data_IF_150485817814
#
_entry.id   IF_150485817814
#
_cell.length_a   1.000
_cell.length_b   1.000
_cell.length_c   1.000
_cell.angle_alpha   90.00
_cell.angle_beta   90.00
_cell.angle_gamma   90.00
#
_symmetry.space_group_name_H-M   'P 1'
#
loop_
_entity.id
_entity.type
_entity.pdbx_description
1 polymer ?
#
# COMPACT_ATOMS: atom_id res chain seq x y z
N UNK A 1 -67.59 39.07 54.64
CA UNK A 1 -67.41 38.67 53.06
C UNK A 1 -66.08 38.43 52.26
N UNK A 2 -64.99 39.60 52.88
CA UNK A 2 -63.59 39.60 52.03
C UNK A 2 -62.83 38.67 52.46
N UNK A 3 -62.65 38.07 53.97
CA UNK A 3 -61.88 37.46 54.20
C UNK A 3 -61.53 35.96 54.01
N UNK A 4 -62.99 35.45 53.29
CA UNK A 4 -62.89 33.93 52.56
C UNK A 4 -62.45 34.14 51.28
N UNK A 5 -62.15 35.20 50.45
CA UNK A 5 -61.95 34.79 49.25
C UNK A 5 -60.75 35.16 48.60
N UNK A 6 -60.09 35.82 49.85
CA UNK A 6 -58.45 36.01 49.58
C UNK A 6 -57.39 34.96 49.38
N UNK A 7 -57.84 33.72 50.53
CA UNK A 7 -56.77 32.32 50.43
C UNK A 7 -57.49 31.41 49.23
N UNK A 8 -58.40 31.60 49.13
CA UNK A 8 -58.96 30.94 47.64
C UNK A 8 -58.40 30.87 46.52
N UNK A 9 -58.03 32.46 46.18
CA UNK A 9 -56.84 33.13 45.03
C UNK A 9 -55.91 32.56 45.46
N UNK A 10 -55.08 32.86 46.44
CA UNK A 10 -53.77 33.00 46.69
C UNK A 10 -53.11 30.62 46.17
N UNK A 11 -54.64 29.87 47.31
CA UNK A 11 -54.11 28.93 46.65
C UNK A 11 -54.01 28.08 45.05
N UNK A 12 -55.45 28.83 44.71
CA UNK A 12 -55.46 28.76 43.06
C UNK A 12 -54.70 29.33 42.28
N UNK A 13 -53.53 30.71 42.98
CA UNK A 13 -52.27 30.92 42.19
C UNK A 13 -51.84 30.14 42.01
N UNK A 14 -50.83 29.38 43.32
CA UNK A 14 -50.09 28.63 43.83
C UNK A 14 -50.09 27.09 43.01
N UNK A 15 -51.19 26.99 43.36
CA UNK A 15 -51.82 25.86 42.37
C UNK A 15 -51.51 25.48 40.75
N UNK A 16 -51.70 27.02 40.06
CA UNK A 16 -51.40 27.04 38.22
C UNK A 16 -50.04 27.01 38.56
N UNK A 17 -49.44 27.87 38.91
CA UNK A 17 -47.95 28.38 39.00
C UNK A 17 -47.49 26.61 39.38
N UNK A 18 -47.80 26.23 40.41
CA UNK A 18 -47.09 24.76 40.38
C UNK A 18 -47.12 23.97 39.26
N UNK A 19 -48.37 24.05 38.75
CA UNK A 19 -48.63 22.85 37.47
C UNK A 19 -48.34 23.77 36.31
N UNK A 20 -48.20 24.74 36.05
CA UNK A 20 -47.13 25.55 35.09
C UNK A 20 -45.77 24.87 35.23
N UNK A 21 -45.13 25.07 36.28
CA UNK A 21 -43.83 24.96 36.56
C UNK A 21 -43.55 23.11 36.06
N UNK A 22 -44.31 22.72 37.01
CA UNK A 22 -44.31 21.02 36.60
C UNK A 22 -44.58 20.26 34.71
N UNK A 23 -45.18 21.52 34.39
CA UNK A 23 -45.53 21.70 32.91
C UNK A 23 -44.29 21.86 32.25
N UNK A 24 -43.54 23.00 32.53
CA UNK A 24 -42.59 23.74 31.85
C UNK A 24 -41.35 22.74 32.34
N UNK A 25 -40.98 22.07 33.52
CA UNK A 25 -39.91 21.27 33.75
C UNK A 25 -39.94 20.39 32.77
N UNK A 26 -41.37 19.37 32.72
CA UNK A 26 -41.70 18.07 32.27
C UNK A 26 -41.06 18.52 30.41
N UNK A 27 -41.08 19.75 29.72
CA UNK A 27 -41.14 20.19 28.25
C UNK A 27 -39.91 20.20 28.48
N UNK A 28 -38.33 21.11 29.31
CA UNK A 28 -37.44 21.17 29.30
C UNK A 28 -36.84 19.61 29.74
N UNK A 29 -36.79 18.78 30.05
CA UNK A 29 -36.77 17.49 30.14
C UNK A 29 -36.95 17.00 28.91
N UNK A 30 -37.97 16.81 27.96
CA UNK A 30 -38.20 16.15 27.08
C UNK A 30 -37.38 16.25 25.94
N UNK A 31 -37.25 18.17 25.81
CA UNK A 31 -36.57 18.77 24.95
C UNK A 31 -34.47 18.23 24.97
N UNK A 32 -34.26 18.30 26.17
CA UNK A 32 -33.11 17.92 26.45
C UNK A 32 -33.21 16.14 26.09
N UNK A 33 -34.12 15.19 26.68
CA UNK A 33 -33.92 13.80 25.82
C UNK A 33 -33.87 13.80 24.34
N UNK A 34 -34.55 14.63 23.73
CA UNK A 34 -34.81 14.55 22.35
C UNK A 34 -33.35 15.16 21.69
N UNK A 35 -33.07 16.36 22.50
CA UNK A 35 -31.37 16.46 21.75
C UNK A 35 -30.57 15.64 22.30
N UNK A 36 -31.04 15.19 23.32
CA UNK A 36 -29.64 14.18 23.56
C UNK A 36 -29.72 12.88 22.53
N UNK A 37 -30.76 12.49 22.63
CA UNK A 37 -31.35 11.46 21.17
C UNK A 37 -30.65 11.46 20.04
N UNK A 38 -31.06 13.19 19.68
CA UNK A 38 -30.64 13.37 18.18
C UNK A 38 -29.36 13.79 17.91
N UNK A 39 -28.35 14.28 19.17
CA UNK A 39 -26.84 13.75 19.36
C UNK A 39 -26.41 12.98 19.31
N UNK A 40 -26.80 11.77 19.59
CA UNK A 40 -26.44 10.35 19.79
C UNK A 40 -26.64 9.45 18.51
N UNK A 41 -27.60 10.06 17.84
CA UNK A 41 -28.57 9.71 16.52
C UNK A 41 -26.91 10.29 15.55
N UNK A 42 -26.45 11.33 15.28
CA UNK A 42 -25.79 11.88 14.58
C UNK A 42 -24.39 11.38 14.81
N UNK A 43 -24.07 11.09 16.43
CA UNK A 43 -22.66 10.41 16.46
C UNK A 43 -22.69 9.00 15.61
N UNK A 44 -23.71 8.37 15.85
CA UNK A 44 -23.72 7.21 15.18
C UNK A 44 -24.12 7.26 14.18
N UNK A 45 -24.71 8.17 13.04
CA UNK A 45 -24.55 8.22 11.81
C UNK A 45 -22.90 8.84 11.20
N UNK A 46 -22.41 9.35 11.41
CA UNK A 46 -21.18 10.19 11.40
C UNK A 46 -19.87 8.87 12.13
N UNK A 47 -20.36 8.01 12.82
CA UNK A 47 -18.97 7.32 12.81
C UNK A 47 -19.55 6.45 12.05
N UNK A 48 -20.21 5.61 11.72
CA UNK A 48 -20.69 4.71 10.42
C UNK A 48 -19.97 5.63 9.06
N UNK A 49 -20.33 6.55 8.94
CA UNK A 49 -19.54 7.44 7.90
C UNK A 49 -18.01 7.11 7.10
N UNK A 50 -17.34 7.48 8.99
CA UNK A 50 -15.99 7.42 8.79
C UNK A 50 -15.88 5.75 8.61
N UNK A 51 -16.73 4.99 8.98
CA UNK A 51 -16.22 3.35 9.08
C UNK A 51 -16.03 3.28 7.67
N UNK A 52 -17.09 3.54 6.77
CA UNK A 52 -17.07 3.49 5.55
C UNK A 52 -16.10 4.45 4.44
N UNK A 53 -15.92 5.01 5.11
CA UNK A 53 -14.87 6.49 4.14
C UNK A 53 -13.39 5.44 4.84
N UNK A 54 -13.30 5.00 5.59
CA UNK A 54 -11.87 3.92 5.59
C UNK A 54 -11.83 2.81 5.13
N UNK A 55 -13.38 1.82 4.90
CA UNK A 55 -13.28 0.43 4.71
C UNK A 55 -12.99 1.16 2.49
N UNK A 56 -13.57 2.30 2.61
CA UNK A 56 -12.75 2.41 1.17
C UNK A 56 -11.45 3.07 0.47
N UNK A 57 -10.96 3.73 1.92
CA UNK A 57 -9.18 4.10 1.70
C UNK A 57 -8.64 2.44 1.45
N UNK A 58 -8.99 1.79 2.54
CA UNK A 58 -8.43 0.51 2.96
C UNK A 58 -8.57 -0.25 1.56
N UNK A 59 -9.47 -0.57 1.03
CA UNK A 59 -10.05 -1.23 -0.48
C UNK A 59 -9.48 -0.46 -1.55
N UNK A 60 -9.41 0.64 -1.25
CA UNK A 60 -8.37 1.47 -2.85
C UNK A 60 -6.51 1.07 -3.00
N UNK A 61 -6.79 1.24 -1.78
CA UNK A 61 -5.08 0.84 -1.29
C UNK A 61 -4.87 -0.14 -1.43
N UNK A 62 -5.34 -1.80 -0.62
CA UNK A 62 -5.06 -2.84 -1.49
C UNK A 62 -5.48 -3.13 -3.02
N UNK A 63 -5.72 -2.67 -3.63
CA UNK A 63 -6.47 -2.51 -5.15
C UNK A 63 -5.42 -1.63 -6.01
N UNK A 64 -4.87 -0.48 -5.62
CA UNK A 64 -3.61 0.26 -6.04
C UNK A 64 -2.27 -0.64 -6.00
N UNK A 65 -2.09 -1.04 -4.70
CA UNK A 65 -1.01 -2.05 -4.00
C UNK A 65 -0.81 -3.14 -5.28
N UNK A 66 -1.94 -3.89 -5.19
CA UNK A 66 -1.86 -5.06 -6.22
C UNK A 66 -1.70 -4.63 -7.57
N UNK A 67 -2.60 -3.94 -8.27
CA UNK A 67 -2.10 -3.33 -9.94
C UNK A 67 -0.85 -3.59 -10.22
N UNK A 68 -0.09 -1.89 -9.31
CA UNK A 68 1.22 -1.81 -8.67
C UNK A 68 2.29 -2.97 -9.03
N UNK A 69 1.79 -4.00 -8.13
CA UNK A 69 2.92 -4.99 -7.87
C UNK A 69 2.96 -6.10 -9.31
N UNK A 70 1.42 -5.97 -9.76
CA UNK A 70 1.26 -6.79 -10.76
C UNK A 70 2.18 -6.96 -12.04
N UNK A 71 1.76 -4.93 -12.25
CA UNK A 71 2.73 -4.57 -13.44
C UNK A 71 4.62 -4.75 -13.28
N UNK A 72 4.65 -4.69 -11.69
CA UNK A 72 6.03 -4.44 -11.26
C UNK A 72 6.10 -6.11 -11.45
N UNK A 73 5.86 -7.50 -11.67
CA UNK A 73 5.79 -8.80 -11.58
C UNK A 73 6.15 -8.80 -13.10
N UNK A 74 4.91 -8.56 -14.34
CA UNK A 74 5.38 -8.45 -15.42
C UNK A 74 6.31 -8.09 -15.93
N UNK A 75 6.80 -7.17 -15.52
CA UNK A 75 8.34 -6.62 -15.97
C UNK A 75 9.41 -7.68 -15.49
N UNK A 76 9.03 -8.06 -14.16
CA UNK A 76 10.14 -9.15 -13.61
C UNK A 76 10.22 -10.23 -14.46
N UNK A 77 9.07 -10.47 -15.18
CA UNK A 77 9.44 -11.95 -16.10
C UNK A 77 9.64 -12.08 -17.15
N UNK A 78 9.53 -10.43 -17.72
CA UNK A 78 10.62 -10.22 -19.15
C UNK A 78 11.73 -10.08 -18.97
N UNK A 79 12.08 -9.69 -17.70
CA UNK A 79 13.48 -9.88 -17.24
C UNK A 79 14.32 -11.22 -17.36
N UNK A 80 13.10 -12.13 -17.26
CA UNK A 80 14.29 -13.44 -17.07
C UNK A 80 13.74 -14.03 -18.53
N UNK A 81 12.75 -14.17 -19.47
CA UNK A 81 13.09 -14.14 -20.59
C UNK A 81 13.80 -13.45 -21.72
N UNK A 82 14.07 -12.34 -21.12
CA UNK A 82 15.37 -11.55 -22.01
C UNK A 82 16.66 -12.37 -22.19
N UNK A 83 17.05 -13.30 -20.63
CA UNK A 83 18.00 -13.84 -20.43
C UNK A 83 18.19 -15.25 -20.63
N UNK A 84 17.10 -15.44 -21.51
CA UNK A 84 16.92 -17.14 -22.08
C UNK A 84 17.94 -17.68 -23.39
N UNK A 85 18.53 -18.17 -23.24
CA UNK A 85 19.93 -18.41 -24.26
C UNK A 85 19.16 -18.29 -25.98
N UNK A 86 18.21 -18.70 -25.77
CA UNK A 86 17.68 -18.26 -27.39
C UNK A 86 17.06 -17.20 -27.90
N UNK A 87 17.37 -16.33 -26.81
CA UNK A 87 17.58 -14.90 -27.15
C UNK A 87 18.57 -14.31 -27.40
N UNK A 88 20.07 -14.59 -27.33
CA UNK A 88 20.73 -14.68 -28.17
C UNK A 88 21.79 -15.53 -29.45
N UNK A 89 20.71 -16.06 -29.95
CA UNK A 89 20.91 -16.81 -31.10
C UNK A 89 22.09 -16.10 -32.45
N UNK A 90 21.69 -14.79 -32.38
CA UNK A 90 22.30 -13.75 -32.76
C UNK A 90 22.97 -12.49 -32.37
N UNK A 91 24.16 -12.02 -32.99
CA UNK A 91 24.72 -11.02 -32.47
C UNK A 91 23.75 -9.64 -32.14
N UNK A 92 23.05 -9.47 -33.06
CA UNK A 92 21.85 -8.44 -33.32
C UNK A 92 20.85 -8.60 -32.12
N UNK A 93 20.78 -9.88 -32.06
CA UNK A 93 19.35 -10.63 -30.53
C UNK A 93 20.59 -10.03 -29.57
N UNK A 94 21.69 -10.74 -29.11
CA UNK A 94 22.40 -9.78 -27.93
C UNK A 94 22.77 -8.50 -27.88
N UNK A 95 22.34 -7.62 -28.94
CA UNK A 95 22.07 -5.81 -28.77
C UNK A 95 20.91 -5.72 -28.81
N UNK A 96 20.20 -6.13 -29.54
CA UNK A 96 18.72 -5.78 -28.94
C UNK A 96 18.04 -6.27 -27.46
N UNK A 97 18.79 -7.10 -27.00
CA UNK A 97 18.48 -7.61 -25.35
C UNK A 97 18.74 -6.68 -24.45
N UNK A 98 20.28 -6.25 -25.01
CA UNK A 98 20.89 -5.60 -24.14
C UNK A 98 20.49 -4.42 -23.57
N UNK A 99 20.15 -3.57 -24.91
CA UNK A 99 19.97 -2.59 -25.40
C UNK A 99 18.17 -2.60 -25.23
N UNK A 100 17.13 -3.31 -25.24
CA UNK A 100 15.69 -3.08 -24.73
C UNK A 100 15.58 -3.38 -22.98
N UNK A 101 17.42 -4.22 -22.67
CA UNK A 101 16.89 -3.72 -20.95
C UNK A 101 17.62 -2.70 -20.44
N UNK A 102 18.58 -2.00 -21.10
CA UNK A 102 19.20 -0.91 -20.33
C UNK A 102 18.44 0.23 -20.68
N UNK A 103 18.00 0.31 -21.90
CA UNK A 103 16.78 1.38 -22.06
C UNK A 103 15.41 1.79 -21.73
N UNK A 104 15.00 0.12 -21.26
CA UNK A 104 13.60 0.42 -21.17
C UNK A 104 13.36 -0.30 -19.84
N UNK A 105 13.64 -1.91 -19.72
CA UNK A 105 13.11 -2.70 -18.76
C UNK A 105 13.79 -2.13 -17.57
N UNK A 106 14.98 -2.33 -17.44
CA UNK A 106 15.75 -1.53 -16.02
C UNK A 106 15.37 -0.33 -15.30
N UNK A 107 14.94 0.54 -16.60
CA UNK A 107 14.70 2.04 -15.93
C UNK A 107 13.13 1.94 -15.54
N UNK A 108 12.38 1.15 -15.82
CA UNK A 108 10.89 0.50 -16.25
C UNK A 108 10.69 -0.12 -14.36
N UNK A 109 11.64 -1.50 -14.09
CA UNK A 109 11.62 -1.98 -13.21
C UNK A 109 11.93 -1.02 -11.86
N UNK A 110 12.86 -0.18 -11.59
CA UNK A 110 12.68 0.63 -10.87
C UNK A 110 12.03 1.60 -10.48
N UNK A 111 11.11 2.32 -11.71
CA UNK A 111 10.36 3.28 -11.49
C UNK A 111 8.80 2.19 -11.10
N UNK A 112 8.68 1.05 -11.82
CA UNK A 112 7.62 0.47 -10.56
C UNK A 112 7.84 -0.21 -9.19
N UNK A 113 8.54 -0.29 -8.95
CA UNK A 113 9.23 -0.07 -7.63
C UNK A 113 9.23 0.96 -6.81
N UNK A 114 9.59 2.05 -7.13
CA UNK A 114 9.18 3.20 -6.44
C UNK A 114 7.94 3.52 -6.58
N UNK A 115 6.74 2.99 -7.61
CA UNK A 115 5.79 3.17 -7.54
C UNK A 115 4.98 2.33 -7.00
N UNK A 116 5.48 1.32 -6.39
CA UNK A 116 4.27 0.54 -5.59
C UNK A 116 4.72 0.80 -4.33
N UNK A 117 6.22 1.55 -3.40
CA UNK A 117 6.58 1.70 -2.31
C UNK A 117 5.41 3.37 -2.34
N UNK A 118 5.62 3.83 -3.21
CA UNK A 118 4.50 5.40 -3.20
C UNK A 118 3.13 5.03 -2.90
N UNK A 119 2.86 4.17 -2.88
CA UNK A 119 1.18 3.27 -2.71
C UNK A 119 0.95 3.81 -0.93
N UNK A 120 1.75 3.21 -0.18
CA UNK A 120 1.71 3.48 1.10
C UNK A 120 1.77 5.18 2.03
N UNK A 121 2.62 6.18 0.88
CA UNK A 121 2.55 7.36 1.16
C UNK A 121 1.44 8.20 0.92
N UNK A 122 0.85 8.19 -0.44
CA UNK A 122 -0.35 8.49 -0.87
C UNK A 122 -1.52 8.04 0.22
N UNK A 123 -1.47 6.61 0.40
CA UNK A 123 -2.90 6.42 0.92
C UNK A 123 -2.28 6.75 2.71
N UNK A 124 -1.35 7.04 3.23
CA UNK A 124 -1.14 7.85 4.65
C UNK A 124 -1.63 9.26 4.43
N UNK A 125 -1.11 10.22 3.47
CA UNK A 125 -1.61 11.31 3.31
C UNK A 125 -3.67 11.61 3.55
N UNK A 126 -3.90 10.41 2.32
CA UNK A 126 -5.82 9.99 2.45
C UNK A 126 -6.40 10.14 3.79
N UNK A 127 -5.51 8.89 4.58
CA UNK A 127 -6.00 8.69 6.05
C UNK A 127 -5.65 9.74 7.01
N UNK A 128 -4.78 10.69 7.05
CA UNK A 128 -4.91 11.88 7.65
C UNK A 128 -5.43 12.81 7.37
N UNK A 129 -5.97 12.87 6.03
CA UNK A 129 -7.02 13.88 5.43
C UNK A 129 -8.29 13.59 6.27
N UNK A 130 -8.87 11.82 6.14
CA UNK A 130 -9.82 11.03 6.87
C UNK A 130 -10.02 11.59 8.25
N UNK A 131 -8.81 11.83 9.25
CA UNK A 131 -8.70 12.11 10.74
C UNK A 131 -8.68 13.86 10.40
N UNK A 132 -8.61 14.30 9.66
CA UNK A 132 -8.54 15.95 10.46
C UNK A 132 -9.49 16.23 10.97
N UNK A 133 -10.59 15.92 10.55
CA UNK A 133 -12.17 16.34 11.95
C UNK A 133 -12.17 15.41 13.20
N UNK A 134 -11.83 14.77 12.84
CA UNK A 134 -12.06 13.68 14.45
C UNK A 134 -11.15 14.10 15.67
N UNK A 135 -11.60 13.49 16.61
CA UNK A 135 -11.00 14.13 18.24
C UNK A 135 -9.54 13.79 18.41
N UNK A 136 -8.59 14.36 19.09
CA UNK A 136 -7.03 13.94 18.82
C UNK A 136 -7.20 12.82 18.67
N UNK A 137 -7.60 12.17 19.97
CA UNK A 137 -7.43 10.03 20.49
C UNK A 137 -7.83 9.52 19.71
N UNK A 138 -9.22 9.74 18.82
CA UNK A 138 -9.07 8.73 17.55
C UNK A 138 -8.08 9.18 16.65
N UNK A 139 -7.36 9.92 16.59
CA UNK A 139 -6.53 10.81 15.25
C UNK A 139 -5.30 9.85 16.01
N UNK A 140 -4.76 9.80 17.40
CA UNK A 140 -3.54 9.23 17.30
C UNK A 140 -3.84 8.00 17.43
N UNK A 141 -4.88 7.04 17.73
CA UNK A 141 -5.12 5.83 17.61
C UNK A 141 -5.34 5.25 16.25
N UNK A 142 -5.40 5.16 15.06
CA UNK A 142 -5.96 5.39 14.12
C UNK A 142 -4.70 5.64 13.31
N UNK A 143 -4.06 6.99 13.83
CA UNK A 143 -2.92 6.71 12.76
C UNK A 143 -1.54 6.45 13.55
N UNK A 144 -1.86 5.71 14.58
CA UNK A 144 -1.00 4.96 15.34
C UNK A 144 -1.16 3.13 14.84
N UNK A 145 -2.15 3.18 14.29
CA UNK A 145 -2.11 1.89 13.58
C UNK A 145 -1.72 1.58 12.31
N UNK A 146 -2.40 2.81 11.30
CA UNK A 146 -1.33 3.01 10.50
C UNK A 146 -0.36 3.04 10.38
N UNK A 147 0.67 3.77 11.13
CA UNK A 147 1.76 3.77 11.48
C UNK A 147 2.13 2.31 11.69
N UNK A 148 2.41 1.98 12.54
CA UNK A 148 2.56 0.11 13.05
C UNK A 148 2.13 -0.78 11.56
N UNK A 149 1.03 -0.66 11.13
CA UNK A 149 1.09 -1.28 9.97
C UNK A 149 2.20 -0.99 8.36
N UNK A 150 1.89 0.22 8.53
CA UNK A 150 3.20 0.70 7.69
C UNK A 150 4.55 0.02 7.87
N UNK A 151 4.89 0.21 9.31
CA UNK A 151 6.66 -0.07 9.40
C UNK A 151 6.34 -1.60 9.26
N UNK A 152 5.54 -2.46 9.74
CA UNK A 152 5.81 -3.81 9.39
C UNK A 152 5.39 -4.55 8.44
N UNK A 153 5.12 -3.35 7.01
CA UNK A 153 4.71 -4.09 5.50
C UNK A 153 6.12 -3.31 4.95
N UNK A 154 6.50 -2.18 5.32
CA UNK A 154 7.45 -1.26 4.65
C UNK A 154 8.78 -1.23 4.59
N UNK A 155 9.17 -1.97 5.52
CA UNK A 155 10.93 -2.48 6.02
C UNK A 155 10.56 -3.63 5.36
N UNK A 156 9.85 -4.22 5.13
CA UNK A 156 10.17 -6.19 4.46
C UNK A 156 10.52 -5.02 2.98
N UNK A 157 9.41 -4.44 1.88
CA UNK A 157 8.91 -3.91 0.87
C UNK A 157 10.80 -3.48 0.40
N UNK A 158 11.14 -2.52 1.53
CA UNK A 158 12.16 -1.70 1.30
C UNK A 158 13.35 -3.03 1.32
N UNK A 159 13.46 -3.88 2.06
CA UNK A 159 15.01 -4.79 1.70
C UNK A 159 14.60 -5.62 0.37
N UNK A 160 13.05 -5.64 0.05
CA UNK A 160 13.11 -6.86 -0.94
C UNK A 160 13.24 -6.15 -2.31
N UNK A 161 12.98 -4.99 -2.59
CA UNK A 161 13.31 -4.33 -4.02
C UNK A 161 14.79 -3.55 -3.66
N UNK A 162 15.62 -3.39 -2.72
CA UNK A 162 17.49 -3.62 -2.00
C UNK A 162 17.91 -4.69 -3.11
N UNK A 163 16.91 -5.78 -2.92
CA UNK A 163 17.82 -6.80 -3.17
C UNK A 163 17.30 -6.88 -4.96
N UNK A 164 16.48 -6.79 -5.32
CA UNK A 164 15.44 -6.45 -6.98
C UNK A 164 16.51 -5.50 -7.49
N UNK A 165 17.10 -4.36 -7.22
CA UNK A 165 18.44 -3.16 -7.50
C UNK A 165 19.45 -4.52 -7.61
N UNK A 166 20.00 -5.07 -6.73
CA UNK A 166 20.83 -6.05 -6.48
C UNK A 166 20.80 -7.39 -7.65
N UNK A 167 19.80 -7.79 -8.19
CA UNK A 167 20.04 -8.35 -9.08
C UNK A 167 19.40 -8.08 -10.70
N UNK A 168 19.04 -7.23 -10.64
CA UNK A 168 18.42 -6.05 -11.70
C UNK A 168 20.27 -5.64 -12.15
N UNK A 169 21.48 -5.57 -11.67
CA UNK A 169 22.63 -5.12 -11.81
C UNK A 169 23.11 -6.62 -11.97
N UNK A 170 23.09 -7.49 -12.01
CA UNK A 170 23.16 -8.61 -12.15
C UNK A 170 23.17 -9.08 -13.03
N UNK A 171 21.45 -9.02 -13.52
CA UNK A 171 21.58 -9.57 -14.92
C UNK A 171 21.99 -8.64 -15.50
N UNK A 172 22.29 -7.14 -15.65
CA UNK A 172 22.86 -5.90 -16.32
C UNK A 172 24.16 -6.48 -17.27
N UNK A 173 25.48 -7.27 -15.81
CA UNK A 173 26.37 -7.63 -16.30
C UNK A 173 26.63 -9.09 -17.08
N UNK A 174 25.50 -9.87 -17.04
CA UNK A 174 24.75 -11.02 -17.76
C UNK A 174 24.69 -10.59 -19.04
N UNK A 175 23.90 -9.73 -19.52
CA UNK A 175 23.48 -9.41 -20.79
C UNK A 175 24.56 -8.03 -21.43
N UNK A 176 24.95 -7.83 -20.64
CA UNK A 176 26.79 -7.31 -21.62
C UNK A 176 27.43 -8.18 -21.67
N UNK A 177 27.48 -8.82 -20.81
CA UNK A 177 28.89 -10.13 -21.25
C UNK A 177 28.08 -10.23 -22.67
N UNK A 178 26.96 -11.12 -22.25
CA UNK A 178 26.73 -11.85 -24.17
C UNK A 178 26.46 -10.68 -25.01
N UNK A 179 25.94 -9.51 -24.61
CA UNK A 179 26.40 -8.61 -25.95
C UNK A 179 27.95 -8.29 -26.53
N UNK A 180 28.80 -8.41 -25.61
CA UNK A 180 30.76 -8.42 -25.49
C UNK A 180 31.16 -9.58 -26.29
N UNK A 181 30.20 -10.58 -25.99
CA UNK A 181 30.82 -11.60 -26.51
C UNK A 181 30.00 -12.31 -27.75
N UNK A 182 29.11 -11.34 -28.00
CA UNK A 182 28.36 -11.80 -28.80
C UNK A 182 29.28 -12.97 -30.39
N UNK A 183 30.56 -12.72 -30.89
CA UNK A 183 30.95 -13.54 -31.73
C UNK A 183 31.42 -14.37 -31.54
N UNK A 184 31.40 -14.58 -30.25
CA UNK A 184 32.45 -15.66 -29.29
C UNK A 184 31.96 -17.27 -28.97
N UNK A 185 30.27 -17.08 -29.30
CA UNK A 185 29.68 -18.25 -28.96
C UNK A 185 28.50 -18.48 -29.85
N UNK A 186 27.74 -19.50 -29.92
CA UNK A 186 26.64 -19.99 -31.07
C UNK A 186 25.14 -20.76 -29.77
N UNK A 187 24.27 -20.28 -30.00
CA UNK A 187 23.19 -20.88 -29.53
C UNK A 187 23.14 -22.89 -29.81
N UNK A 188 23.48 -23.49 -29.09
CA UNK A 188 22.82 -24.87 -29.58
C UNK A 188 21.60 -24.93 -29.40
N UNK A 189 20.31 -25.28 -30.02
CA UNK A 189 19.01 -25.59 -30.44
C UNK A 189 19.06 -26.81 -29.51
N UNK A 190 19.74 -27.83 -29.39
CA UNK A 190 20.05 -29.47 -28.57
C UNK A 190 19.48 -29.26 -27.23
N UNK A 191 20.37 -28.37 -26.72
CA UNK A 191 21.07 -28.30 -25.50
C UNK A 191 20.17 -27.24 -24.56
N UNK A 192 19.73 -26.31 -25.16
CA UNK A 192 18.92 -24.97 -24.94
C UNK A 192 19.98 -24.12 -24.15
N UNK A 193 20.93 -23.90 -25.49
CA UNK A 193 22.60 -23.17 -23.89
C UNK A 193 23.36 -22.66 -25.28
N UNK A 194 23.88 -21.62 -24.49
CA UNK A 194 25.35 -20.92 -25.12
C UNK A 194 26.62 -21.82 -25.31
N UNK A 195 27.25 -21.76 -26.15
CA UNK A 195 28.10 -22.86 -26.58
C UNK A 195 29.42 -21.56 -27.19
N UNK A 196 30.25 -21.55 -25.70
CA UNK A 196 31.30 -20.24 -26.04
C UNK A 196 32.25 -21.43 -26.57
N UNK A 197 32.99 -20.43 -27.49
CA UNK A 197 34.85 -21.04 -28.48
C UNK A 197 35.75 -20.33 -27.19
N UNK A 198 35.48 -20.36 -26.59
CA UNK A 198 36.86 -20.17 -25.08
C UNK A 198 36.16 -20.35 -23.94
N UNK A 199 36.63 -21.59 -23.75
CA UNK A 199 36.58 -22.36 -22.13
C UNK A 199 36.27 -21.69 -20.64
N UNK A 200 37.18 -20.32 -21.02
CA UNK A 200 37.19 -19.54 -19.89
C UNK A 200 35.75 -18.56 -19.96
N UNK A 201 35.58 -18.44 -20.79
CA UNK A 201 34.11 -17.35 -21.05
C UNK A 201 32.83 -18.20 -20.37
N UNK A 202 33.11 -19.66 -20.39
CA UNK A 202 31.81 -20.61 -19.60
C UNK A 202 31.74 -20.39 -18.17
N UNK A 203 32.97 -20.86 -17.50
CA UNK A 203 33.32 -20.26 -16.12
C UNK A 203 32.72 -18.75 -15.14
N UNK A 204 33.22 -17.85 -16.54
CA UNK A 204 32.40 -16.41 -16.23
C UNK A 204 30.97 -16.34 -16.30
N UNK A 205 30.30 -17.19 -17.25
CA UNK A 205 29.16 -17.15 -17.16
C UNK A 205 28.46 -17.67 -16.27
N UNK A 206 29.05 -19.02 -15.91
CA UNK A 206 28.62 -19.98 -14.62
C UNK A 206 28.68 -19.12 -13.39
N UNK A 207 29.19 -18.04 -13.17
CA UNK A 207 30.05 -17.06 -12.04
C UNK A 207 28.67 -16.10 -12.33
N UNK A 208 28.13 -15.14 -13.46
CA UNK A 208 27.23 -14.53 -13.21
C UNK A 208 25.77 -15.31 -12.92
N UNK A 209 25.53 -16.44 -13.17
CA UNK A 209 24.52 -17.55 -12.72
C UNK A 209 24.38 -17.47 -11.24
N UNK A 210 25.55 -18.30 -10.42
CA UNK A 210 25.79 -18.29 -9.31
C UNK A 210 25.68 -17.02 -8.40
N UNK A 211 25.89 -15.90 -9.06
CA UNK A 211 25.69 -14.33 -8.44
C UNK A 211 24.26 -13.84 -8.05
N UNK A 212 23.59 -14.72 -9.54
CA UNK A 212 22.00 -14.54 -9.51
C UNK A 212 21.33 -15.31 -8.46
N UNK A 213 21.28 -16.56 -8.48
CA UNK A 213 21.12 -17.55 -7.55
C UNK A 213 20.99 -17.24 -6.35
N UNK A 214 22.79 -16.93 -5.83
CA UNK A 214 22.23 -16.15 -4.77
C UNK A 214 21.46 -15.44 -4.55
N UNK A 215 21.66 -14.20 -4.60
CA UNK A 215 21.07 -13.16 -4.88
C UNK A 215 19.43 -13.26 -4.66
N UNK A 216 18.60 -14.60 -5.06
CA UNK A 216 17.29 -15.07 -5.26
C UNK A 216 17.25 -15.46 -3.88
N UNK A 217 18.19 -16.42 -3.46
CA UNK A 217 17.76 -17.00 -2.14
C UNK A 217 18.10 -15.94 -1.15
N UNK A 218 18.87 -14.83 -0.85
CA UNK A 218 18.66 -13.96 -0.28
C UNK A 218 17.32 -13.10 -0.08
N UNK A 219 17.12 -12.72 -1.20
CA UNK A 219 15.78 -12.18 -1.61
C UNK A 219 14.52 -13.03 -0.69
N UNK A 220 14.62 -14.47 -1.28
CA UNK A 220 13.80 -15.95 -0.69
C UNK A 220 13.50 -15.31 0.82
N UNK A 221 14.83 -15.61 1.69
CA UNK A 221 14.70 -15.12 3.03
C UNK A 221 14.12 -14.11 3.41
N UNK A 222 13.75 -13.46 2.93
CA UNK A 222 13.65 -12.08 3.12
C UNK A 222 11.67 -11.94 3.39
N UNK A 223 11.00 -12.58 2.55
CA UNK A 223 9.71 -12.97 2.01
C UNK A 223 9.42 -14.02 3.22
N UNK A 224 10.08 -15.18 4.31
CA UNK A 224 9.78 -15.77 4.67
C UNK A 224 10.31 -15.62 6.35
N UNK A 225 11.17 -14.29 6.55
CA UNK A 225 11.82 -14.10 7.80
C UNK A 225 10.32 -13.64 8.70
N UNK A 226 9.27 -13.30 8.24
CA UNK A 226 8.03 -13.57 9.46
C UNK A 226 7.64 -15.07 9.85
#
# INVERSE_FOLDING_TARGET
MLKTILPVILAGALGIGAYFGYTEYNRRQEEIRQQHESEEQARKEHDLALEKSFETVLNDFLKEFRDKAADYKEQRFLLMEITEPINFETPQYAADNFNLFKNHLAPTLHKNAIEVMGVFDSYGKKVQALLASEPKETQDKIWGEWQNMRARQVDVYIKYFEQEDRLIAAYEELLKFYYQRANMYHYDKKSDKLVFSMPPDREVERGFYQKIERIKEEQKAIIHSD
#
